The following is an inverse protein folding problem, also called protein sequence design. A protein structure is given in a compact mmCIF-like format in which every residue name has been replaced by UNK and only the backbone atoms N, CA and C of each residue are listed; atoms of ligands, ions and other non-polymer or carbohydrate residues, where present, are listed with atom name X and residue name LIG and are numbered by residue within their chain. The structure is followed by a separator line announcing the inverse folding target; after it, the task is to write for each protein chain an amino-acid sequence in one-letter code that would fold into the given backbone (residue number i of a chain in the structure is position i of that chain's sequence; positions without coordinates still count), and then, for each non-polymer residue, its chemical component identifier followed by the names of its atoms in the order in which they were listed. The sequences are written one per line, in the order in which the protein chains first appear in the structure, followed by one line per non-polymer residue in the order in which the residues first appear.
data_IF_522323600784
#
_entry.id   IF_522323600784
#
_cell.length_a   1.000
_cell.length_b   1.000
_cell.length_c   1.000
_cell.angle_alpha   90.00
_cell.angle_beta   90.00
_cell.angle_gamma   90.00
#
_symmetry.space_group_name_H-M   'P 1'
#
loop_
_entity.id
_entity.type
_entity.pdbx_description
1 polymer ?
#
# COMPACT_ATOMS: atom_id res chain seq x y z
N UNK A 1 26.75 4.86 -4.19
CA UNK A 1 26.95 6.05 -2.78
C UNK A 1 25.98 5.89 -1.56
N UNK A 2 26.03 5.09 -0.92
CA UNK A 2 25.21 5.41 0.35
C UNK A 2 25.55 6.40 1.02
N UNK A 3 24.55 7.79 1.13
CA UNK A 3 24.76 8.66 1.88
C UNK A 3 24.60 7.97 3.43
N UNK A 4 25.44 8.22 4.01
CA UNK A 4 24.93 8.63 5.47
C UNK A 4 24.19 9.80 6.07
N UNK A 5 22.82 9.25 5.98
CA UNK A 5 22.15 10.20 6.77
C UNK A 5 22.56 10.18 8.22
N UNK A 6 23.71 10.61 8.64
CA UNK A 6 23.56 11.20 9.89
C UNK A 6 22.52 12.27 10.31
N UNK A 7 21.59 11.17 10.64
CA UNK A 7 20.68 12.35 11.69
C UNK A 7 20.62 13.03 13.00
N UNK A 8 21.19 14.05 13.04
CA UNK A 8 21.65 14.67 13.95
C UNK A 8 20.65 14.81 15.09
N UNK A 9 20.70 14.14 16.14
CA UNK A 9 19.24 13.85 16.58
C UNK A 9 19.53 15.60 17.76
N UNK A 10 18.95 15.99 17.78
CA UNK A 10 18.46 17.38 19.02
C UNK A 10 18.33 16.62 19.96
N UNK A 11 18.63 16.17 21.40
CA UNK A 11 18.39 15.43 22.30
C UNK A 11 17.65 16.33 23.24
N UNK A 12 17.27 18.09 22.43
CA UNK A 12 16.33 18.83 23.40
C UNK A 12 14.81 18.95 22.86
N UNK A 13 14.55 18.30 22.04
CA UNK A 13 13.50 17.77 21.41
C UNK A 13 12.62 16.94 22.51
N UNK A 14 13.46 15.81 23.30
CA UNK A 14 13.15 14.72 23.65
C UNK A 14 12.97 14.62 25.46
N UNK A 15 11.69 14.24 25.58
CA UNK A 15 11.19 14.23 27.02
C UNK A 15 11.35 12.99 27.39
N UNK A 16 12.47 12.80 28.85
CA UNK A 16 12.26 11.96 29.30
C UNK A 16 11.58 11.43 30.61
N UNK A 17 10.99 10.79 31.09
CA UNK A 17 10.39 10.58 32.71
C UNK A 17 11.30 9.68 33.45
N UNK A 18 11.96 10.57 34.29
CA UNK A 18 12.31 9.97 35.72
C UNK A 18 11.25 9.11 36.51
N UNK A 19 11.19 7.70 37.07
CA UNK A 19 10.52 7.37 38.16
C UNK A 19 11.08 6.58 38.48
N UNK A 20 11.70 7.06 39.84
CA UNK A 20 12.37 6.23 41.22
C UNK A 20 11.60 7.11 42.51
N UNK A 21 11.34 5.90 43.37
CA UNK A 21 11.19 6.50 44.89
C UNK A 21 12.34 6.95 46.10
N UNK A 22 14.06 6.72 45.64
CA UNK A 22 14.59 7.62 45.65
C UNK A 22 15.17 9.01 45.29
N UNK A 23 14.79 10.09 46.22
CA UNK A 23 14.99 11.41 45.63
C UNK A 23 16.26 11.55 45.20
N UNK A 24 17.52 10.81 45.85
CA UNK A 24 18.78 11.24 45.31
C UNK A 24 19.22 10.26 43.58
N UNK A 25 18.34 9.42 43.17
CA UNK A 25 18.67 9.04 42.66
C UNK A 25 17.87 9.55 41.29
N UNK A 26 16.46 10.17 41.64
CA UNK A 26 15.93 10.88 40.78
C UNK A 26 16.85 12.15 40.36
N UNK A 27 17.50 12.62 41.37
CA UNK A 27 18.57 13.87 41.01
C UNK A 27 19.43 13.73 40.10
N UNK A 28 20.11 12.50 40.79
CA UNK A 28 21.26 12.07 39.45
C UNK A 28 21.10 11.70 38.65
N UNK A 29 19.93 10.79 38.35
CA UNK A 29 19.69 10.77 36.71
C UNK A 29 19.03 12.23 36.23
N UNK A 30 18.39 12.77 36.94
CA UNK A 30 18.47 14.17 36.47
C UNK A 30 18.80 15.64 36.12
N UNK A 31 20.44 15.25 36.75
CA UNK A 31 21.25 16.39 36.23
C UNK A 31 21.93 15.17 35.53
N UNK A 32 22.18 13.79 34.74
CA UNK A 32 22.74 13.36 33.87
C UNK A 32 22.28 13.45 32.68
N UNK A 33 21.28 13.39 32.98
CA UNK A 33 20.53 13.51 31.36
C UNK A 33 20.25 15.06 30.54
N UNK A 34 19.70 16.13 31.70
CA UNK A 34 19.81 17.46 31.60
C UNK A 34 21.25 17.88 31.30
N UNK A 35 22.60 17.41 31.41
CA UNK A 35 24.06 17.53 30.75
C UNK A 35 23.74 17.10 29.78
N UNK A 36 22.93 15.97 29.30
CA UNK A 36 23.13 15.66 27.97
C UNK A 36 22.01 16.29 27.00
N UNK A 37 21.72 17.24 27.82
CA UNK A 37 20.56 18.80 27.19
C UNK A 37 18.82 17.95 27.26
N UNK A 38 19.00 16.65 27.16
CA UNK A 38 17.46 16.30 27.31
C UNK A 38 16.35 16.74 28.37
N UNK A 39 15.13 16.93 27.47
CA UNK A 39 14.02 17.56 28.67
C UNK A 39 13.69 16.02 30.26
N UNK A 40 13.48 16.53 31.11
CA UNK A 40 13.55 15.81 32.02
C UNK A 40 12.44 16.22 32.89
N UNK A 41 11.49 15.29 33.37
CA UNK A 41 10.59 15.69 33.85
C UNK A 41 10.48 13.71 35.39
N UNK A 42 9.99 14.34 35.99
CA UNK A 42 10.65 13.22 37.48
C UNK A 42 8.66 12.46 38.15
N UNK A 43 8.67 11.46 38.04
CA UNK A 43 7.98 11.15 39.84
C UNK A 43 8.59 10.10 40.54
N UNK A 44 7.73 10.58 41.87
CA UNK A 44 8.35 9.39 42.60
C UNK A 44 7.51 8.33 43.50
N UNK A 45 6.50 8.15 42.59
CA UNK A 45 6.09 6.88 42.89
C UNK A 45 5.18 6.38 41.61
N UNK A 46 4.30 5.38 42.01
CA UNK A 46 3.86 4.12 40.25
C UNK A 46 2.49 5.63 39.90
N UNK A 47 1.41 5.95 40.85
CA UNK A 47 0.54 6.62 40.97
C UNK A 47 0.44 7.75 40.09
N UNK A 48 1.96 8.90 40.50
CA UNK A 48 2.78 9.96 39.67
C UNK A 48 2.81 9.30 38.07
N UNK A 49 3.29 8.48 38.01
CA UNK A 49 4.33 7.79 36.94
C UNK A 49 3.15 7.77 35.85
N UNK A 50 2.08 7.12 36.27
CA UNK A 50 1.05 6.88 35.01
C UNK A 50 0.32 8.36 34.74
N UNK A 51 0.63 9.24 35.60
CA UNK A 51 -0.11 10.29 35.47
C UNK A 51 0.65 11.11 34.41
N UNK A 52 1.98 11.67 35.23
CA UNK A 52 3.22 12.47 33.95
C UNK A 52 2.78 11.82 32.84
N UNK A 53 2.98 10.13 32.31
CA UNK A 53 2.99 9.64 30.93
C UNK A 53 1.50 10.21 30.10
N UNK A 54 0.58 10.36 30.70
CA UNK A 54 -0.42 10.22 30.19
C UNK A 54 -0.37 11.99 29.43
N UNK A 55 -0.05 13.44 31.03
CA UNK A 55 -0.49 14.69 30.73
C UNK A 55 1.02 15.04 29.73
N UNK A 56 2.20 14.49 29.99
CA UNK A 56 3.47 14.73 29.25
C UNK A 56 3.98 13.97 28.04
N UNK A 57 3.26 13.00 28.10
CA UNK A 57 3.60 11.84 27.16
C UNK A 57 5.21 12.31 26.22
N UNK A 58 6.15 11.55 27.38
CA UNK A 58 7.39 11.60 27.45
C UNK A 58 7.80 10.24 26.23
N UNK A 59 9.32 10.81 25.99
CA UNK A 59 9.75 10.15 24.44
C UNK A 59 10.63 8.61 24.69
N UNK A 60 10.43 8.65 26.12
CA UNK A 60 11.07 7.49 27.25
C UNK A 60 10.76 7.78 28.96
N UNK A 61 10.99 6.50 28.99
CA UNK A 61 10.47 5.95 30.77
C UNK A 61 11.79 5.68 31.09
N UNK A 62 12.26 6.03 32.25
CA UNK A 62 12.91 5.48 32.95
C UNK A 62 12.49 4.65 34.24
N UNK A 63 12.47 3.62 34.55
CA UNK A 63 11.04 3.30 35.51
C UNK A 63 12.37 2.47 36.84
N UNK A 64 11.87 2.48 37.95
CA UNK A 64 12.21 1.68 39.19
C UNK A 64 11.91 0.48 38.92
N UNK A 65 12.45 -0.46 39.28
CA UNK A 65 11.14 -1.73 39.35
C UNK A 65 11.01 -2.07 40.78
N UNK A 66 11.91 -1.29 41.97
CA UNK A 66 11.47 -1.45 43.41
C UNK A 66 11.08 -0.21 43.80
N UNK A 67 9.71 -0.06 43.66
CA UNK A 67 8.94 0.89 44.36
C UNK A 67 7.93 0.45 45.54
N UNK A 68 7.39 1.27 46.57
CA UNK A 68 6.60 0.90 47.53
C UNK A 68 5.12 1.07 46.63
N UNK A 69 4.22 0.57 47.20
CA UNK A 69 2.58 0.61 46.74
C UNK A 69 2.69 -0.29 45.33
N UNK A 70 3.46 0.54 44.33
CA UNK A 70 3.34 -0.18 43.02
C UNK A 70 4.68 0.13 42.30
N UNK A 71 5.01 -1.61 42.48
CA UNK A 71 6.28 -1.46 41.81
C UNK A 71 6.21 -1.22 40.26
N UNK A 72 7.83 -1.33 39.43
CA UNK A 72 7.81 -1.40 38.27
C UNK A 72 6.86 -1.92 37.01
N UNK A 73 6.79 -3.03 37.49
CA UNK A 73 6.69 -3.98 36.46
C UNK A 73 4.80 -3.96 36.52
N UNK A 74 4.33 -3.13 37.55
CA UNK A 74 2.73 -3.32 37.79
C UNK A 74 2.42 -1.76 36.63
N UNK A 75 3.60 -0.94 36.99
CA UNK A 75 3.26 0.43 36.22
C UNK A 75 3.51 0.33 34.15
N UNK A 76 4.38 -0.56 34.03
CA UNK A 76 5.03 -1.21 32.53
C UNK A 76 3.38 -1.73 32.38
N UNK A 77 3.02 -2.68 32.62
CA UNK A 77 1.83 -3.67 32.43
C UNK A 77 0.58 -2.47 32.37
N UNK A 78 0.29 -1.75 33.02
CA UNK A 78 -1.12 -0.46 32.32
C UNK A 78 -0.08 0.13 31.80
N UNK A 79 0.91 0.83 31.71
CA UNK A 79 1.25 1.73 30.44
C UNK A 79 1.33 1.32 29.12
N UNK A 80 2.00 -0.34 28.90
CA UNK A 80 1.60 -0.92 27.54
C UNK A 80 -0.23 -1.51 27.48
N UNK A 81 -0.98 -1.79 28.53
CA UNK A 81 -2.10 -1.29 28.51
C UNK A 81 -3.09 -0.48 27.53
N UNK A 82 -2.51 0.87 27.86
CA UNK A 82 -2.98 1.77 27.39
C UNK A 82 -2.67 2.02 26.12
N UNK A 83 -3.87 2.55 25.52
CA UNK A 83 -3.69 3.09 23.98
C UNK A 83 -2.80 4.45 23.34
N UNK A 84 -2.74 5.17 24.61
CA UNK A 84 -2.57 6.43 24.62
C UNK A 84 -1.02 6.54 25.19
N UNK A 85 -0.68 5.19 25.68
CA UNK A 85 0.69 5.24 26.62
C UNK A 85 1.54 3.99 25.86
N UNK A 86 0.79 2.93 25.49
CA UNK A 86 1.63 1.64 25.13
C UNK A 86 2.95 1.76 24.37
N UNK A 87 2.93 2.99 23.68
CA UNK A 87 4.12 3.15 22.74
C UNK A 87 5.13 3.83 22.80
N UNK A 88 5.14 4.46 24.73
CA UNK A 88 6.38 4.71 25.31
C UNK A 88 6.77 4.01 25.36
N UNK A 89 8.65 3.91 24.97
CA UNK A 89 9.40 2.65 25.35
C UNK A 89 10.18 3.09 27.12
N UNK A 90 10.40 1.76 27.52
CA UNK A 90 10.29 1.79 29.11
C UNK A 90 11.78 1.28 29.26
N UNK A 91 12.86 1.89 29.79
CA UNK A 91 14.27 1.09 30.55
C UNK A 91 13.80 0.79 31.52
N UNK A 92 14.04 -0.59 32.18
CA UNK A 92 13.67 -0.52 33.56
C UNK A 92 14.99 -0.13 33.96
N UNK A 93 15.24 0.08 35.83
CA UNK A 93 15.88 0.65 36.28
C UNK A 93 16.37 -0.59 37.56
N UNK A 94 16.97 -1.26 37.79
CA UNK A 94 16.99 -2.61 38.58
C UNK A 94 18.37 -2.60 39.58
N UNK A 95 18.10 -3.46 40.61
CA UNK A 95 19.27 -3.56 41.40
C UNK A 95 19.05 -5.79 40.95
N UNK A 96 17.73 -5.78 40.63
CA UNK A 96 17.73 -7.62 39.93
C UNK A 96 18.74 -8.07 39.15
N UNK A 97 19.37 -9.02 39.07
CA UNK A 97 20.29 -9.48 37.95
C UNK A 97 20.06 -10.96 38.18
N UNK A 98 18.88 -10.73 38.62
CA UNK A 98 18.35 -12.64 37.71
C UNK A 98 18.02 -12.77 36.72
N UNK A 99 18.47 -13.80 35.95
CA UNK A 99 17.67 -14.09 34.42
C UNK A 99 16.20 -13.98 34.83
N UNK A 100 15.55 -14.77 35.19
CA UNK A 100 13.88 -14.74 35.84
C UNK A 100 13.51 -13.28 35.78
N UNK A 101 13.88 -11.92 36.27
CA UNK A 101 13.14 -10.68 36.10
C UNK A 101 13.60 -10.09 35.36
N UNK A 102 14.91 -10.00 34.21
CA UNK A 102 15.29 -9.65 33.04
C UNK A 102 13.85 -10.27 32.00
N UNK A 103 13.52 -11.47 32.03
CA UNK A 103 12.53 -11.98 31.11
C UNK A 103 11.19 -11.46 31.81
N UNK A 104 10.95 -11.70 32.79
CA UNK A 104 9.70 -10.82 33.28
C UNK A 104 9.40 -9.68 32.81
N UNK A 105 10.51 -8.38 32.99
CA UNK A 105 10.51 -7.13 32.19
C UNK A 105 10.07 -7.31 30.68
N UNK A 106 10.76 -7.99 30.18
CA UNK A 106 10.61 -7.94 28.65
C UNK A 106 9.20 -8.36 28.01
N UNK A 107 8.67 -9.26 29.04
CA UNK A 107 7.29 -10.17 28.73
C UNK A 107 6.32 -9.07 29.39
N UNK A 108 6.81 -7.71 30.31
CA UNK A 108 5.54 -6.65 30.51
C UNK A 108 6.01 -5.93 29.33
N UNK A 109 6.37 -6.32 28.70
CA UNK A 109 6.91 -4.91 27.61
C UNK A 109 8.31 -3.85 27.65
N UNK A 110 8.89 -3.84 28.08
CA UNK A 110 10.41 -3.08 28.42
C UNK A 110 10.99 -3.20 27.50
N UNK A 111 11.89 -1.94 27.03
CA UNK A 111 12.96 -1.98 26.03
C UNK A 111 13.91 -2.62 26.36
N UNK A 112 14.79 -1.83 27.27
CA UNK A 112 15.72 -2.39 28.02
C UNK A 112 16.12 -2.29 29.73
N UNK A 113 17.04 -2.73 30.07
CA UNK A 113 17.53 -2.47 31.49
C UNK A 113 18.53 -1.72 32.08
N UNK A 114 18.68 -1.22 33.25
CA UNK A 114 19.98 -0.63 33.22
C UNK A 114 20.21 -0.71 34.96
N UNK A 115 21.21 -1.37 35.23
CA UNK A 115 21.97 -1.81 36.49
C UNK A 115 22.11 -0.72 37.12
N UNK A 116 21.52 -1.08 38.73
CA UNK A 116 21.80 0.03 39.89
C UNK A 116 23.02 -0.24 40.49
N UNK A 117 24.55 0.02 41.35
CA UNK A 117 24.46 1.22 40.56
C UNK A 117 24.35 2.14 39.52
N UNK A 118 24.11 2.93 38.96
CA UNK A 118 24.43 3.77 37.63
C UNK A 118 25.53 3.64 37.02
N UNK A 119 26.25 3.12 36.13
CA UNK A 119 27.36 3.88 35.18
C UNK A 119 26.89 5.23 34.63
N UNK A 120 27.33 5.70 34.27
CA UNK A 120 27.17 6.99 33.61
C UNK A 120 26.81 7.01 31.63
N UNK A 121 28.12 6.97 31.79
CA UNK A 121 28.31 6.22 30.37
C UNK A 121 27.09 4.90 29.73
N UNK A 122 26.89 4.05 30.73
CA UNK A 122 26.08 3.11 30.27
C UNK A 122 24.73 3.71 30.41
N UNK A 123 23.96 4.93 30.83
CA UNK A 123 22.90 5.10 30.81
C UNK A 123 22.53 6.07 29.89
N UNK A 124 23.68 6.65 29.47
CA UNK A 124 23.52 7.64 28.40
C UNK A 124 23.78 6.95 27.10
N UNK A 125 24.25 5.94 27.37
CA UNK A 125 24.37 4.95 25.75
C UNK A 125 22.83 4.66 25.18
N UNK A 126 22.67 3.83 26.33
CA UNK A 126 21.48 3.07 26.23
C UNK A 126 19.72 4.76 25.99
N UNK A 127 19.83 5.18 26.78
CA UNK A 127 18.57 6.52 26.55
C UNK A 127 18.77 6.85 25.12
N UNK A 128 20.34 7.45 24.50
CA UNK A 128 19.95 7.72 23.75
C UNK A 128 20.24 6.62 22.27
N UNK A 129 20.28 5.89 22.58
CA UNK A 129 19.95 4.56 21.57
C UNK A 129 18.32 4.53 21.73
N UNK A 130 17.71 4.65 22.47
CA UNK A 130 16.10 4.25 22.75
C UNK A 130 15.43 5.48 22.13
N UNK A 131 16.14 6.90 22.46
CA UNK A 131 15.45 8.10 22.15
C UNK A 131 16.05 7.87 20.32
N UNK A 132 17.11 7.39 19.67
CA UNK A 132 17.32 7.38 18.34
C UNK A 132 16.28 6.46 17.51
N UNK A 133 16.03 5.38 18.17
CA UNK A 133 14.61 4.80 17.67
C UNK A 133 13.78 5.26 17.38
N UNK A 134 13.07 5.71 18.47
CA UNK A 134 11.75 7.00 18.72
C UNK A 134 11.84 7.95 17.69
N UNK A 135 13.07 8.55 17.03
CA UNK A 135 13.17 9.17 16.18
C UNK A 135 13.25 8.85 15.03
N UNK A 136 13.90 7.43 14.79
CA UNK A 136 13.75 7.09 12.95
C UNK A 136 12.20 6.28 12.89
N UNK A 137 11.63 6.40 14.19
CA UNK A 137 10.05 5.41 13.87
C UNK A 137 9.17 6.53 13.72
N UNK A 138 9.78 8.12 13.98
CA UNK A 138 8.58 9.82 13.90
C UNK A 138 9.14 9.98 12.95
N UNK A 139 10.58 10.06 12.14
CA UNK A 139 10.83 10.15 10.79
C UNK A 139 10.30 9.44 9.91
N UNK A 140 10.01 7.80 9.69
CA UNK A 140 9.22 6.88 9.09
C UNK A 140 8.11 7.30 8.77
N UNK A 141 7.13 7.75 10.34
CA UNK A 141 5.70 7.84 10.08
C UNK A 141 5.31 9.06 9.38
N UNK A 142 6.43 9.92 9.51
CA UNK A 142 6.40 11.75 8.47
C UNK A 142 6.47 11.09 7.62
N UNK A 143 7.22 10.74 6.79
CA UNK A 143 7.56 10.72 5.88
C UNK A 143 6.24 9.49 4.63
N UNK A 144 6.32 8.31 5.14
CA UNK A 144 5.08 7.72 4.81
C UNK A 144 3.77 8.33 4.48
N UNK A 145 2.81 9.13 5.86
CA UNK A 145 2.25 10.42 5.84
C UNK A 145 2.16 10.96 4.11
N UNK A 146 3.60 12.02 4.27
CA UNK A 146 3.61 12.92 2.95
C UNK A 146 3.59 12.25 1.70
N UNK A 147 4.07 10.75 1.49
CA UNK A 147 3.95 10.27 0.48
C UNK A 147 2.54 9.66 0.22
N UNK A 148 1.98 9.27 0.90
CA UNK A 148 0.55 9.20 0.96
C UNK A 148 -0.37 10.03 0.59
N UNK A 149 -0.11 11.84 0.37
CA UNK A 149 -0.55 12.46 0.44
C UNK A 149 -0.25 12.85 -1.11
N UNK A 150 1.05 12.89 -1.54
CA UNK A 150 1.14 12.86 -2.76
C UNK A 150 0.54 11.74 -3.63
N UNK A 151 0.99 10.59 -3.21
CA UNK A 151 -0.02 9.57 -3.88
C UNK A 151 -1.62 9.93 -4.37
N UNK A 152 -2.45 9.91 -3.56
CA UNK A 152 -3.51 10.67 -2.96
C UNK A 152 -3.59 11.82 -4.11
N UNK A 153 -2.97 12.68 -4.01
CA UNK A 153 -2.95 14.18 -4.54
C UNK A 153 -2.65 13.93 -6.26
N UNK A 154 -1.72 13.00 -6.65
CA UNK A 154 -1.62 12.21 -8.19
C UNK A 154 -2.83 11.63 -8.65
N UNK A 155 -2.96 10.73 -7.71
CA UNK A 155 -4.55 9.41 -8.31
C UNK A 155 -5.42 10.77 -8.81
N UNK A 156 -5.98 11.93 -7.84
CA UNK A 156 -6.92 12.32 -7.95
C UNK A 156 -7.13 13.26 -8.97
N UNK A 157 -5.57 13.38 -9.49
CA UNK A 157 -5.22 14.56 -10.67
C UNK A 157 -5.57 13.89 -12.18
N UNK A 158 -4.98 12.42 -12.05
CA UNK A 158 -5.54 11.53 -12.94
C UNK A 158 -6.81 11.36 -13.59
N UNK A 159 -7.29 11.39 -12.69
CA UNK A 159 -9.06 10.97 -12.98
C UNK A 159 -9.72 11.98 -12.75
N UNK A 160 -8.95 13.53 -12.66
CA UNK A 160 -9.60 14.92 -13.02
C UNK A 160 -9.46 15.17 -14.39
N UNK A 161 -7.87 14.62 -15.40
CA UNK A 161 -7.83 14.89 -15.95
C UNK A 161 -8.62 13.52 -17.21
N UNK A 162 -8.40 12.16 -16.76
CA UNK A 162 -9.32 11.55 -17.65
C UNK A 162 -10.66 11.85 -18.35
N UNK A 163 -11.15 12.09 -16.78
CA UNK A 163 -12.95 12.82 -17.08
C UNK A 163 -12.77 14.02 -17.75
N UNK A 164 -12.42 15.03 -17.77
CA UNK A 164 -12.36 16.43 -18.19
C UNK A 164 -11.85 15.79 -20.30
N UNK A 165 -10.38 15.03 -20.39
CA UNK A 165 -10.52 14.70 -21.75
C UNK A 165 -11.71 14.04 -22.31
N UNK A 166 -12.38 12.82 -21.43
CA UNK A 166 -13.32 12.01 -22.24
C UNK A 166 -14.49 13.38 -22.61
N UNK A 167 -14.86 13.85 -22.41
CA UNK A 167 -15.93 14.29 -22.89
C UNK A 167 -16.04 15.13 -24.68
N UNK A 168 -14.47 15.93 -24.56
CA UNK A 168 -14.21 16.32 -25.66
C UNK A 168 -14.06 15.30 -27.18
N UNK A 169 -13.00 14.06 -26.49
CA UNK A 169 -13.13 12.65 -27.27
C UNK A 169 -14.06 12.21 -27.91
N UNK A 170 -15.09 12.22 -26.91
CA UNK A 170 -16.90 11.59 -27.07
C UNK A 170 -16.75 12.59 -28.09
N UNK A 171 -17.04 14.03 -28.38
CA UNK A 171 -17.98 14.72 -29.34
C UNK A 171 -16.92 14.69 -30.82
N UNK A 172 -15.97 14.61 -30.94
CA UNK A 172 -15.14 14.49 -31.99
C UNK A 172 -15.09 12.78 -32.63
N UNK A 173 -15.08 12.19 -31.87
CA UNK A 173 -15.60 10.40 -32.47
C UNK A 173 -16.90 10.59 -32.78
N UNK A 174 -18.06 11.55 -31.94
CA UNK A 174 -19.19 11.36 -32.66
C UNK A 174 -19.47 12.15 -33.87
N UNK A 175 -19.03 13.37 -34.32
CA UNK A 175 -18.63 13.82 -34.99
C UNK A 175 -17.55 12.77 -36.69
N UNK A 176 -16.95 11.96 -36.44
CA UNK A 176 -16.62 11.53 -37.28
C UNK A 176 -17.33 10.14 -37.91
N UNK A 177 -18.17 9.73 -36.58
CA UNK A 177 -18.64 8.32 -36.93
C UNK A 177 -20.27 9.60 -38.10
N UNK A 178 -20.43 10.42 -37.49
CA UNK A 178 -21.39 10.89 -38.70
C UNK A 178 -20.49 11.41 -40.33
N UNK A 179 -19.95 12.09 -40.15
CA UNK A 179 -18.98 11.95 -41.32
C UNK A 179 -18.87 10.59 -42.35
N UNK A 180 -18.44 9.93 -41.02
CA UNK A 180 -18.03 8.20 -42.04
C UNK A 180 -19.54 7.79 -42.63
N UNK A 181 -20.46 8.13 -42.29
CA UNK A 181 -21.75 7.25 -42.26
C UNK A 181 -22.87 8.64 -43.06
N UNK A 182 -22.29 9.72 -43.35
CA UNK A 182 -23.39 10.51 -44.10
C UNK A 182 -22.30 10.61 -45.75
N UNK A 183 -20.94 10.60 -45.05
CA UNK A 183 -20.08 10.91 -46.64
C UNK A 183 -19.72 9.19 -47.45
N UNK A 184 -20.07 8.56 -47.89
CA UNK A 184 -19.55 6.96 -48.64
C UNK A 184 -18.16 7.35 -49.83
N UNK A 185 -17.62 6.44 -49.43
CA UNK A 185 -15.98 6.83 -50.23
C UNK A 185 -16.21 7.14 -51.82
N UNK A 186 -17.54 6.58 -52.41
CA UNK A 186 -17.91 6.80 -53.63
C UNK A 186 -18.15 8.24 -54.07
N UNK A 187 -18.45 8.95 -53.18
CA UNK A 187 -18.86 11.06 -52.64
C UNK A 187 -17.25 11.77 -52.36
N UNK A 188 -16.53 11.09 -51.44
CA UNK A 188 -15.64 11.69 -51.12
C UNK A 188 -14.12 11.39 -51.45
N UNK A 189 -14.11 10.40 -52.40
CA UNK A 189 -13.29 9.49 -53.11
C UNK A 189 -12.02 8.59 -51.38
N UNK A 190 -11.88 7.67 -52.30
CA UNK A 190 -11.14 6.90 -51.21
C UNK A 190 -9.79 7.38 -50.07
N UNK A 191 -8.75 7.99 -51.31
CA UNK A 191 -8.04 8.85 -49.94
C UNK A 191 -8.47 9.17 -48.85
N UNK A 192 -9.56 10.38 -48.91
CA UNK A 192 -10.38 10.96 -47.91
C UNK A 192 -10.95 10.04 -46.70
N UNK A 193 -11.85 9.29 -47.61
CA UNK A 193 -12.58 8.25 -46.59
C UNK A 193 -11.17 7.19 -45.43
N UNK A 194 -10.06 6.83 -46.07
CA UNK A 194 -9.22 5.92 -45.51
C UNK A 194 -9.11 7.21 -44.46
N UNK A 195 -9.09 8.26 -44.96
CA UNK A 195 -8.31 9.32 -43.55
C UNK A 195 -9.08 9.21 -42.70
N UNK A 196 -10.38 9.83 -43.04
CA UNK A 196 -11.48 9.93 -41.75
C UNK A 196 -11.95 8.59 -41.16
N UNK A 197 -11.47 7.60 -41.62
CA UNK A 197 -11.26 6.25 -41.13
C UNK A 197 -10.44 5.85 -39.83
N UNK A 198 -9.27 6.02 -40.81
CA UNK A 198 -7.93 6.64 -39.55
C UNK A 198 -8.21 7.46 -38.49
N UNK A 199 -8.58 8.74 -38.42
CA UNK A 199 -9.03 9.39 -37.29
C UNK A 199 -10.06 9.00 -36.80
N UNK A 200 -10.91 8.34 -37.10
CA UNK A 200 -11.64 8.02 -36.32
C UNK A 200 -10.99 6.50 -35.35
N UNK A 201 -10.53 5.81 -36.09
CA UNK A 201 -9.68 5.01 -35.41
C UNK A 201 -8.99 5.15 -33.86
N UNK A 202 -8.16 6.51 -34.40
CA UNK A 202 -7.48 7.45 -33.59
C UNK A 202 -7.95 7.75 -32.32
N UNK A 203 -9.08 8.29 -32.83
CA UNK A 203 -10.09 8.76 -31.59
C UNK A 203 -10.61 7.76 -30.63
N UNK A 204 -11.26 6.09 -31.68
CA UNK A 204 -11.10 5.20 -30.41
C UNK A 204 -10.17 4.63 -29.84
N UNK A 205 -9.05 4.96 -29.95
CA UNK A 205 -7.68 4.00 -29.36
C UNK A 205 -7.30 5.20 -27.91
N UNK A 206 -8.12 6.73 -28.54
CA UNK A 206 -7.72 7.76 -27.19
C UNK A 206 -8.88 7.04 -26.02
N UNK A 207 -9.71 7.65 -26.59
CA UNK A 207 -11.20 7.08 -25.78
C UNK A 207 -10.62 6.02 -24.85
N UNK A 208 -9.80 4.79 -25.34
CA UNK A 208 -10.06 3.20 -24.51
C UNK A 208 -8.89 3.59 -23.66
N UNK A 209 -7.74 4.66 -24.17
CA UNK A 209 -6.64 4.48 -22.92
C UNK A 209 -7.28 5.93 -21.83
N UNK A 210 -8.44 6.48 -22.34
CA UNK A 210 -8.77 7.16 -20.99
C UNK A 210 -9.16 6.48 -20.09
N UNK A 211 -10.33 5.74 -20.84
CA UNK A 211 -11.37 4.72 -20.20
C UNK A 211 -10.65 3.86 -19.15
N UNK A 212 -9.12 3.26 -19.81
CA UNK A 212 -8.35 2.28 -18.93
C UNK A 212 -7.49 3.08 -17.54
N UNK A 213 -7.41 4.17 -18.13
CA UNK A 213 -6.29 5.29 -17.19
C UNK A 213 -7.57 5.50 -15.75
N UNK A 214 -8.68 5.87 -16.16
CA UNK A 214 -9.85 6.32 -15.24
C UNK A 214 -10.00 4.63 -14.46
N UNK A 215 -10.05 3.50 -14.43
CA UNK A 215 -10.62 2.24 -14.23
C UNK A 215 -9.18 2.07 -13.18
N UNK A 216 -8.02 2.22 -13.83
CA UNK A 216 -6.38 2.09 -13.17
C UNK A 216 -6.85 2.83 -11.52
N UNK A 217 -7.01 4.34 -12.03
CA UNK A 217 -6.80 5.08 -11.19
C UNK A 217 -7.72 5.23 -9.99
N UNK A 218 -9.20 4.89 -9.97
CA UNK A 218 -10.34 3.99 -8.91
C UNK A 218 -9.83 2.62 -8.40
N UNK A 219 -8.76 1.68 -9.07
CA UNK A 219 -8.67 0.61 -8.73
C UNK A 219 -6.98 0.88 -7.36
N UNK A 220 -6.19 2.37 -7.44
CA UNK A 220 -5.33 2.58 -6.71
C UNK A 220 -6.21 3.15 -5.50
N UNK A 221 -7.30 3.66 -5.65
CA UNK A 221 -7.57 4.51 -4.22
C UNK A 221 -8.79 3.77 -3.53
N UNK A 222 -8.77 2.34 -4.19
CA UNK A 222 -9.26 1.48 -3.18
C UNK A 222 -10.86 1.50 -3.17
N UNK A 223 -11.04 2.08 -4.28
CA UNK A 223 -12.70 2.68 -4.61
C UNK A 223 -13.40 1.49 -5.83
N UNK A 224 -12.74 0.57 -5.77
CA UNK A 224 -13.50 0.00 -7.31
C UNK A 224 -14.09 -1.49 -5.58
N UNK A 225 -15.09 -1.42 -5.65
CA UNK A 225 -16.50 -1.75 -5.19
C UNK A 225 -16.10 -3.53 -5.79
N UNK A 226 -15.35 -4.08 -5.45
CA UNK A 226 -15.57 -5.67 -6.28
C UNK A 226 -16.12 -6.54 -5.66
N UNK A 227 -17.55 -6.82 -6.37
CA UNK A 227 -18.67 -7.80 -6.01
C UNK A 227 -18.37 -8.98 -6.47
N UNK A 228 -17.99 -10.16 -5.13
CA UNK A 228 -17.73 -11.25 -5.68
C UNK A 228 -19.28 -12.09 -5.67
N UNK A 229 -19.31 -12.94 -6.47
CA UNK A 229 -20.11 -13.76 -6.61
C UNK A 229 -19.50 -15.50 -7.61
N UNK A 230 -20.54 -16.05 -7.26
CA UNK A 230 -19.94 -17.62 -7.47
C UNK A 230 -20.84 -17.68 -9.13
N UNK A 231 -20.10 -18.06 -10.03
CA UNK A 231 -20.48 -18.48 -11.66
C UNK A 231 -19.29 -18.99 -12.60
N UNK A 232 -20.12 -19.61 -13.74
CA UNK A 232 -18.98 -20.22 -14.28
C UNK A 232 -18.60 -19.93 -15.53
N UNK A 233 -17.35 -19.69 -15.13
CA UNK A 233 -16.22 -18.80 -16.30
C UNK A 233 -16.46 -19.46 -17.82
N UNK A 234 -16.37 -20.82 -18.03
CA UNK A 234 -16.41 -21.51 -19.13
C UNK A 234 -17.73 -20.45 -19.97
N UNK A 235 -18.67 -20.64 -19.49
CA UNK A 235 -19.64 -19.76 -19.97
C UNK A 235 -19.47 -18.31 -20.10
N UNK A 236 -18.93 -17.18 -19.15
CA UNK A 236 -18.58 -16.41 -19.58
C UNK A 236 -17.40 -15.86 -20.51
N UNK A 237 -16.26 -17.13 -20.34
CA UNK A 237 -15.13 -17.08 -21.48
C UNK A 237 -16.09 -17.24 -23.22
N UNK A 238 -17.07 -18.47 -23.28
CA UNK A 238 -17.86 -17.93 -24.73
C UNK A 238 -18.57 -17.14 -24.61
N UNK A 239 -19.48 -16.61 -24.07
CA UNK A 239 -19.68 -15.27 -24.13
C UNK A 239 -19.42 -13.72 -24.70
N UNK A 240 -18.18 -14.04 -24.17
CA UNK A 240 -16.86 -12.66 -25.01
C UNK A 240 -16.79 -13.00 -26.02
N UNK A 241 -16.56 -14.95 -26.22
CA UNK A 241 -15.79 -14.71 -27.69
C UNK A 241 -16.94 -14.30 -28.81
N UNK A 242 -18.49 -14.67 -28.20
CA UNK A 242 -19.57 -14.45 -29.23
C UNK A 242 -18.97 -13.38 -29.85
N UNK A 243 -18.85 -12.38 -28.87
CA UNK A 243 -19.17 -10.82 -29.20
C UNK A 243 -18.02 -10.54 -29.73
N UNK A 244 -16.25 -11.07 -30.04
CA UNK A 244 -15.71 -10.75 -30.80
C UNK A 244 -15.63 -11.86 -31.62
N UNK A 245 -16.16 -12.26 -32.53
CA UNK A 245 -16.31 -13.47 -33.57
C UNK A 245 -16.89 -12.88 -35.05
N UNK A 246 -17.12 -11.44 -34.96
CA UNK A 246 -17.66 -11.08 -35.98
C UNK A 246 -16.47 -10.21 -36.41
N UNK A 247 -15.60 -9.68 -35.40
CA UNK A 247 -14.28 -9.11 -36.14
C UNK A 247 -12.96 -9.65 -36.33
N UNK A 248 -13.44 -10.86 -35.37
CA UNK A 248 -12.13 -12.04 -35.92
C UNK A 248 -13.00 -12.57 -37.03
N UNK A 249 -13.79 -12.59 -37.71
CA UNK A 249 -14.51 -13.01 -39.16
C UNK A 249 -14.05 -12.08 -40.39
N UNK A 250 -13.92 -10.46 -40.09
CA UNK A 250 -13.33 -9.54 -41.07
C UNK A 250 -11.73 -9.86 -41.08
N UNK A 251 -10.77 -10.32 -40.00
CA UNK A 251 -9.78 -11.00 -40.48
C UNK A 251 -9.28 -12.31 -41.01
N UNK A 252 -10.36 -13.33 -40.84
CA UNK A 252 -10.49 -14.25 -41.12
C UNK A 252 -9.95 -15.49 -39.98
N UNK A 253 -9.78 -14.77 -38.78
CA UNK A 253 -9.16 -15.12 -37.25
C UNK A 253 -10.47 -16.25 -37.27
N UNK A 254 -9.93 -17.42 -36.64
CA UNK A 254 -10.56 -18.75 -36.40
C UNK A 254 -10.33 -18.46 -34.65
N UNK A 255 -11.06 -18.21 -33.77
CA UNK A 255 -11.20 -18.27 -31.85
C UNK A 255 -11.45 -20.02 -31.81
N UNK A 256 -10.70 -20.95 -31.18
CA UNK A 256 -10.98 -22.16 -31.04
C UNK A 256 -10.97 -22.13 -29.02
N UNK A 257 -11.84 -22.44 -28.79
CA UNK A 257 -11.81 -22.64 -27.17
C UNK A 257 -12.89 -24.12 -26.64
N UNK A 258 -11.79 -25.10 -26.63
CA UNK A 258 -11.79 -26.34 -26.71
C UNK A 258 -12.52 -26.83 -25.13
N UNK A 259 -12.72 -25.93 -24.21
CA UNK A 259 -13.42 -26.42 -22.96
C UNK A 259 -14.52 -26.70 -22.93
N UNK A 260 -14.51 -27.89 -22.51
CA UNK A 260 -16.40 -28.32 -22.09
C UNK A 260 -16.72 -28.30 -20.80
N UNK A 261 -18.04 -28.35 -20.17
CA UNK A 261 -18.02 -28.67 -18.86
C UNK A 261 -18.03 -26.94 -18.08
N UNK A 262 -18.58 -27.19 -16.96
CA UNK A 262 -18.43 -25.89 -16.00
C UNK A 262 -17.06 -26.01 -14.96
N UNK A 263 -16.62 -24.41 -14.99
CA UNK A 263 -15.74 -24.19 -14.32
C UNK A 263 -16.37 -23.58 -13.11
N UNK A 264 -16.55 -23.54 -12.22
CA UNK A 264 -17.42 -22.75 -11.13
C UNK A 264 -15.76 -21.64 -10.38
N UNK A 265 -16.15 -20.54 -9.98
CA UNK A 265 -15.20 -19.56 -9.94
C UNK A 265 -16.06 -18.69 -9.18
N UNK A 266 -15.64 -18.34 -7.80
CA UNK A 266 -15.87 -16.64 -6.79
C UNK A 266 -15.24 -15.69 -7.22
N UNK A 267 -15.61 -14.95 -7.98
CA UNK A 267 -14.88 -13.67 -8.35
C UNK A 267 -15.93 -12.64 -8.90
N UNK A 268 -15.49 -11.61 -9.18
CA UNK A 268 -16.26 -10.56 -10.24
C UNK A 268 -16.34 -10.64 -11.24
N UNK A 269 -18.05 -11.23 -11.75
CA UNK A 269 -17.98 -11.30 -13.07
C UNK A 269 -17.38 -10.10 -14.03
N UNK A 270 -18.16 -9.10 -13.53
CA UNK A 270 -18.01 -7.67 -14.48
C UNK A 270 -16.64 -7.24 -14.66
N UNK A 271 -15.43 -7.52 -13.54
CA UNK A 271 -14.18 -7.46 -13.82
C UNK A 271 -13.51 -8.49 -14.84
N UNK A 272 -13.76 -9.86 -14.66
CA UNK A 272 -13.61 -10.84 -15.03
C UNK A 272 -13.80 -10.43 -16.45
N UNK A 273 -14.97 -10.55 -16.66
CA UNK A 273 -15.16 -10.27 -18.36
C UNK A 273 -14.60 -8.80 -18.92
N UNK A 274 -13.88 -7.95 -18.48
CA UNK A 274 -13.63 -6.88 -18.91
C UNK A 274 -12.14 -7.44 -19.09
N UNK A 275 -11.55 -8.30 -18.05
CA UNK A 275 -10.23 -8.84 -18.28
C UNK A 275 -10.12 -9.56 -19.79
N UNK A 276 -10.75 -10.38 -19.73
CA UNK A 276 -11.40 -11.64 -21.11
C UNK A 276 -11.60 -10.44 -22.28
N UNK A 277 -12.64 -9.32 -22.46
CA UNK A 277 -12.11 -8.43 -23.22
C UNK A 277 -10.88 -8.11 -23.74
N UNK A 278 -10.54 -7.51 -23.06
CA UNK A 278 -9.00 -6.93 -23.12
C UNK A 278 -7.84 -7.95 -24.02
N UNK A 279 -8.00 -9.19 -23.31
CA UNK A 279 -7.15 -10.32 -23.61
C UNK A 279 -7.39 -10.46 -25.13
N UNK A 280 -8.47 -10.66 -25.36
CA UNK A 280 -9.09 -11.38 -27.27
C UNK A 280 -9.05 -10.19 -27.91
N UNK A 281 -9.29 -8.88 -27.32
CA UNK A 281 -9.16 -7.88 -28.42
C UNK A 281 -7.36 -8.06 -28.40
N UNK A 282 -7.20 -7.99 -27.75
CA UNK A 282 -5.82 -7.67 -28.13
C UNK A 282 -4.61 -9.27 -29.18
N UNK A 283 -5.48 -10.45 -28.92
CA UNK A 283 -5.04 -11.36 -29.42
C UNK A 283 -5.81 -10.82 -30.87
N UNK A 284 -6.67 -10.63 -31.27
CA UNK A 284 -7.31 -10.47 -32.37
C UNK A 284 -6.42 -9.56 -33.37
N UNK A 285 -6.27 -8.15 -32.77
CA UNK A 285 -5.22 -7.19 -32.60
C UNK A 285 -4.30 -7.25 -33.36
N UNK A 286 -3.02 -7.72 -32.59
CA UNK A 286 -1.95 -8.66 -32.90
C UNK A 286 -1.90 -9.45 -33.97
N UNK A 287 -2.98 -10.60 -33.89
CA UNK A 287 -3.19 -11.70 -35.45
C UNK A 287 -2.71 -11.36 -36.47
N UNK A 288 -2.17 -12.26 -37.62
CA UNK A 288 -2.07 -11.97 -38.74
C UNK A 288 -3.49 -12.12 -39.09
N UNK A 289 -3.98 -11.99 -40.33
CA UNK A 289 -5.26 -12.49 -41.10
C UNK A 289 -4.96 -13.76 -41.11
N UNK A 290 -6.06 -14.82 -41.37
CA UNK A 290 -5.85 -16.00 -41.48
C UNK A 290 -5.06 -17.12 -40.39
N UNK A 291 -5.15 -16.65 -39.59
CA UNK A 291 -4.30 -16.95 -38.19
C UNK A 291 -5.53 -17.86 -37.33
N UNK A 292 -5.32 -18.45 -36.34
CA UNK A 292 -5.64 -18.89 -35.00
C UNK A 292 -5.25 -18.43 -33.61
N UNK A 293 -6.41 -18.16 -32.83
CA UNK A 293 -6.40 -17.61 -31.98
C UNK A 293 -7.10 -18.87 -30.98
N UNK A 294 -6.07 -19.77 -29.75
CA UNK A 294 -6.35 -20.61 -28.64
C UNK A 294 -6.70 -20.22 -27.67
N UNK A 295 -8.33 -20.14 -26.70
CA UNK A 295 -8.24 -19.61 -25.76
C UNK A 295 -8.41 -21.10 -24.90
N UNK A 296 -7.73 -21.20 -23.59
CA UNK A 296 -7.73 -22.20 -23.18
C UNK A 296 -8.13 -21.87 -21.58
N UNK A 297 -8.68 -22.55 -20.63
CA UNK A 297 -9.70 -22.69 -19.18
C UNK A 297 -9.05 -23.76 -18.76
N UNK A 298 -8.47 -24.17 -17.61
CA UNK A 298 -8.37 -25.35 -16.89
C UNK A 298 -8.18 -24.93 -14.95
N UNK A 299 -8.22 -26.03 -14.43
CA UNK A 299 -7.62 -25.95 -13.16
C UNK A 299 -6.35 -26.49 -12.94
N UNK A 300 -5.48 -25.80 -12.38
CA UNK A 300 -4.25 -26.02 -11.67
C UNK A 300 -4.22 -25.88 -10.22
N UNK A 301 -4.03 -26.82 -9.20
CA UNK A 301 -4.31 -26.71 -7.85
C UNK A 301 -5.65 -26.37 -7.66
N UNK A 302 -5.72 -25.05 -6.78
CA UNK A 302 -6.33 -24.27 -6.22
C UNK A 302 -6.99 -22.97 -6.97
N UNK A 303 -6.44 -22.95 -7.86
CA UNK A 303 -6.65 -21.48 -9.46
C UNK A 303 -7.00 -22.59 -10.43
N UNK A 304 -7.83 -21.08 -11.46
CA UNK A 304 -8.33 -21.33 -12.32
C UNK A 304 -7.34 -20.40 -13.21
N UNK A 305 -6.79 -21.24 -14.12
CA UNK A 305 -5.99 -20.32 -15.27
C UNK A 305 -7.09 -19.95 -16.60
N UNK A 306 -6.53 -19.11 -17.18
CA UNK A 306 -7.07 -18.81 -18.54
C UNK A 306 -5.78 -18.41 -19.05
N UNK A 307 -5.70 -18.53 -20.46
CA UNK A 307 -4.46 -18.54 -21.29
C UNK A 307 -5.27 -18.28 -22.60
N UNK A 308 -4.60 -17.43 -23.42
CA UNK A 308 -4.93 -16.84 -24.53
C UNK A 308 -3.47 -16.92 -25.51
N UNK A 309 -3.76 -17.97 -26.52
CA UNK A 309 -2.61 -18.02 -27.19
C UNK A 309 -2.67 -17.54 -28.57
N UNK A 310 -1.62 -16.54 -29.73
CA UNK A 310 -2.03 -16.61 -30.72
C UNK A 310 -0.74 -16.83 -30.89
N UNK A 311 -1.50 -18.34 -31.90
CA UNK A 311 -0.65 -18.93 -33.06
C UNK A 311 0.24 -18.17 -34.34
N UNK A 312 1.49 -17.54 -33.87
CA UNK A 312 2.47 -16.97 -35.10
C UNK A 312 2.55 -18.14 -35.98
N UNK A 313 1.60 -18.25 -36.99
CA UNK A 313 2.43 -19.26 -38.35
C UNK A 313 4.10 -18.47 -38.95
N UNK A 314 4.47 -18.78 -39.15
CA UNK A 314 5.74 -18.15 -39.88
C UNK A 314 5.51 -17.65 -40.97
N UNK A 315 5.58 -16.52 -41.71
CA UNK A 315 5.20 -16.23 -43.10
C UNK A 315 5.90 -17.38 -43.86
N UNK A 316 5.40 -18.26 -44.69
CA UNK A 316 5.53 -18.58 -45.67
C UNK A 316 6.71 -18.05 -45.96
N UNK A 317 8.14 -18.65 -46.79
CA UNK A 317 8.43 -17.43 -47.58
C UNK A 317 8.20 -17.43 -48.97
#
# INVERSE_FOLDING_TARGET
MTSDVNVVISHSEYTVLVVDDVVSNVLLLKVLLTNEKFKVITAGNGKEALSQAVNARPDLILLDVMMPEMNGFEVAERLKADPETQHIPIIFLTALNTTADIVKGFKVGANDFISKPFNKEELVIRVTHQISLVAAKRIIMEQTEELRKIIMGRDKLYSVIAHDLRSPMGSIKMVLNMLILSLPSEQIGKEMFDMLSMANQSTEDVFSLLDNLLKWTKSQIGKLNVVYQDFDIVGNIASVIEIFNLVAGMKNIKVNFPVHGKIEVHADMDMMKTILRNLLSNAIKFSYNDSEILVNAGIEGDKVIVLSLIHISEPTR
#
